data_IF_779659454194
#
_entry.id   IF_779659454194
#
_cell.length_a   1.000
_cell.length_b   1.000
_cell.length_c   1.000
_cell.angle_alpha   90.00
_cell.angle_beta   90.00
_cell.angle_gamma   90.00
#
_symmetry.space_group_name_H-M   'P 1'
#
loop_
_entity.id
_entity.type
_entity.pdbx_description
1 polymer ?
#
# COMPACT_ATOMS: atom_id res chain seq x y z
N UNK A 1 -8.42 0.97 4.28
CA UNK A 1 -7.99 1.40 2.76
C UNK A 1 -8.85 2.61 2.30
N UNK A 2 -10.21 2.61 2.99
CA UNK A 2 -10.81 4.29 2.93
C UNK A 2 -10.14 5.28 3.53
N UNK A 3 -9.32 4.81 4.94
CA UNK A 3 -8.74 6.15 5.54
C UNK A 3 -7.69 6.67 4.95
N UNK A 4 -6.68 6.02 3.88
CA UNK A 4 -5.82 6.04 3.31
C UNK A 4 -6.29 7.31 2.24
N UNK A 5 -7.05 6.86 1.39
CA UNK A 5 -7.96 7.12 0.22
C UNK A 5 -8.32 8.76 0.67
N UNK A 6 -8.83 8.55 2.02
CA UNK A 6 -9.96 10.09 2.18
C UNK A 6 -8.39 10.74 3.24
N UNK A 7 -7.60 10.69 3.61
CA UNK A 7 -6.84 11.04 4.25
C UNK A 7 -5.86 11.83 3.44
N UNK A 8 -5.46 10.77 2.19
CA UNK A 8 -4.51 11.70 1.52
C UNK A 8 -5.06 11.67 -0.50
N UNK A 9 -4.14 12.70 -0.81
CA UNK A 9 -4.18 12.92 -2.47
C UNK A 9 -2.62 12.10 -3.18
N UNK A 10 -2.99 10.72 -4.21
CA UNK A 10 -2.01 10.53 -4.42
C UNK A 10 -1.17 11.42 -5.89
N UNK A 11 -0.08 11.56 -5.37
CA UNK A 11 0.63 11.91 -6.88
C UNK A 11 1.59 10.77 -7.41
N UNK A 12 2.14 11.51 -8.44
CA UNK A 12 3.30 11.28 -9.36
C UNK A 12 4.56 12.19 -8.77
N UNK A 13 4.34 12.97 -8.08
CA UNK A 13 5.55 13.78 -7.43
C UNK A 13 6.31 13.11 -6.83
N UNK A 14 7.63 13.50 -6.21
CA UNK A 14 8.38 13.10 -4.49
C UNK A 14 7.45 13.82 -3.92
N UNK A 15 7.30 13.21 -3.01
CA UNK A 15 6.86 13.00 -2.14
C UNK A 15 7.37 12.72 -0.30
N UNK A 16 7.15 13.39 0.60
CA UNK A 16 7.25 12.72 1.88
C UNK A 16 7.08 11.22 2.36
N UNK A 17 7.57 10.40 2.78
CA UNK A 17 7.66 8.98 3.62
C UNK A 17 7.54 9.26 4.98
N UNK A 18 7.59 9.68 5.57
CA UNK A 18 6.99 10.03 7.23
C UNK A 18 6.00 10.10 6.99
N UNK A 19 4.77 8.87 8.34
CA UNK A 19 3.55 9.37 8.17
C UNK A 19 3.17 10.48 9.03
N UNK A 20 3.58 10.98 9.70
CA UNK A 20 3.67 12.24 10.57
C UNK A 20 3.35 13.62 9.38
N UNK A 21 4.32 13.37 8.53
CA UNK A 21 4.23 14.58 7.40
C UNK A 21 3.50 14.13 6.41
N UNK A 22 3.30 13.36 6.37
CA UNK A 22 2.05 12.92 5.21
C UNK A 22 0.59 12.87 5.88
N UNK A 23 0.71 13.11 6.78
CA UNK A 23 -1.27 13.72 7.84
C UNK A 23 -0.89 15.48 7.26
N UNK A 24 0.05 15.99 7.33
CA UNK A 24 0.10 17.43 7.33
C UNK A 24 0.13 17.76 6.13
N UNK A 25 0.89 17.19 5.02
CA UNK A 25 0.87 17.61 3.63
C UNK A 25 -0.17 17.38 2.80
N UNK A 26 -1.07 16.07 3.60
CA UNK A 26 -2.17 15.76 2.72
C UNK A 26 -2.25 15.18 1.07
N UNK A 27 -0.95 14.80 0.69
CA UNK A 27 -0.33 13.98 -0.48
C UNK A 27 0.82 13.35 -0.38
N UNK A 28 0.73 11.82 -1.06
CA UNK A 28 1.85 10.90 -1.05
C UNK A 28 1.79 10.29 -2.33
N UNK A 29 2.64 9.64 -2.28
CA UNK A 29 2.92 8.62 -3.93
C UNK A 29 2.75 7.45 -3.49
N UNK A 30 3.14 6.23 -3.82
CA UNK A 30 2.74 4.96 -3.62
C UNK A 30 3.69 4.63 -2.51
N UNK A 31 4.77 4.83 -2.26
CA UNK A 31 5.85 4.76 -1.11
C UNK A 31 5.29 4.99 0.34
N UNK A 32 4.35 6.33 0.44
CA UNK A 32 3.94 7.55 1.40
C UNK A 32 2.16 6.29 1.73
N UNK A 33 1.78 6.15 0.40
CA UNK A 33 0.72 5.42 0.39
C UNK A 33 0.74 4.14 1.47
N UNK A 34 1.78 3.24 0.85
CA UNK A 34 2.04 2.14 1.47
C UNK A 34 2.23 2.17 3.11
N UNK A 35 3.32 3.15 3.24
CA UNK A 35 3.54 3.38 4.53
C UNK A 35 2.56 3.92 5.98
N UNK A 36 1.39 4.83 4.97
CA UNK A 36 0.01 4.91 6.12
C UNK A 36 -0.47 4.16 6.13
N UNK A 37 -0.92 3.14 4.90
CA UNK A 37 -1.43 2.08 4.94
C UNK A 37 -1.34 0.92 5.91
N UNK A 38 0.10 0.92 6.17
CA UNK A 38 0.60 0.01 6.56
C UNK A 38 0.29 0.17 8.32
N UNK A 39 1.00 1.25 8.44
CA UNK A 39 0.59 1.94 9.94
C UNK A 39 -1.05 1.76 10.21
N UNK A 40 -1.65 2.28 9.46
CA UNK A 40 -3.29 2.13 9.95
C UNK A 40 -3.70 0.80 10.39
N UNK A 41 -3.77 -0.38 9.17
CA UNK A 41 -3.46 -1.77 9.44
C UNK A 41 -2.82 -2.27 10.86
N UNK A 42 -1.69 -2.08 11.03
CA UNK A 42 -0.99 -2.13 12.46
C UNK A 42 -1.45 -2.29 13.43
N UNK A 43 -2.31 -0.61 13.21
CA UNK A 43 -2.85 -0.07 14.62
C UNK A 43 -3.80 -0.58 14.56
N UNK A 44 -5.39 -0.85 13.66
CA UNK A 44 -6.43 -1.80 13.59
C UNK A 44 -6.00 -2.76 14.15
N UNK A 45 -5.13 -3.69 13.68
CA UNK A 45 -4.65 -5.26 14.49
C UNK A 45 -3.95 -4.75 16.19
N UNK A 46 -3.52 -4.09 16.67
CA UNK A 46 -3.36 -3.71 17.66
C UNK A 46 -4.41 -3.41 18.90
N UNK A 47 -5.49 -2.65 17.99
CA UNK A 47 -6.82 -2.49 19.08
C UNK A 47 -7.88 -3.66 19.15
N UNK A 48 -7.60 -4.56 17.85
CA UNK A 48 -8.74 -5.92 18.11
C UNK A 48 -7.55 -7.19 18.25
N UNK A 49 -6.28 -6.52 19.20
CA UNK A 49 -5.56 -7.84 20.33
C UNK A 49 -5.05 -9.11 18.78
N UNK A 50 -4.79 -8.87 17.85
CA UNK A 50 -4.42 -9.65 16.91
C UNK A 50 -3.20 -8.76 16.21
N UNK A 51 -1.96 -8.48 16.94
CA UNK A 51 -1.08 -8.26 16.38
C UNK A 51 0.27 -9.30 16.13
N UNK A 52 -0.01 -9.97 17.63
CA UNK A 52 0.78 -11.33 17.05
C UNK A 52 0.29 -12.54 16.29
N UNK A 53 -0.89 -12.53 15.78
CA UNK A 53 -1.57 -13.32 14.67
C UNK A 53 -1.46 -12.88 13.34
N UNK A 54 -1.28 -11.74 12.88
CA UNK A 54 -0.82 -11.10 11.85
C UNK A 54 0.10 -9.84 11.76
N UNK A 55 1.20 -10.40 10.54
CA UNK A 55 2.02 -9.38 10.30
C UNK A 55 1.71 -8.61 9.13
N UNK A 56 2.17 -7.31 9.23
CA UNK A 56 1.98 -6.47 8.04
C UNK A 56 3.59 -6.45 7.39
N UNK A 57 3.44 -5.87 6.41
CA UNK A 57 4.75 -6.19 5.74
C UNK A 57 4.49 -4.63 4.56
N UNK A 58 5.16 -3.90 4.61
CA UNK A 58 5.52 -3.04 3.28
C UNK A 58 6.53 -3.64 1.98
N UNK A 59 6.31 -3.98 1.00
CA UNK A 59 6.58 -5.03 -0.36
C UNK A 59 6.64 -3.90 -1.65
N UNK A 60 7.97 -3.54 -2.38
CA UNK A 60 8.04 -3.28 -3.40
C UNK A 60 7.88 -4.63 -4.79
N UNK A 61 7.63 -3.82 -5.63
CA UNK A 61 7.28 -4.90 -6.75
C UNK A 61 6.79 -4.15 -8.17
N UNK A 62 5.88 -5.41 -9.43
CA UNK A 62 5.56 -4.91 -10.51
C UNK A 62 4.08 -5.56 -10.10
N UNK A 63 3.63 -4.26 -10.65
CA UNK A 63 2.11 -4.48 -11.70
C UNK A 63 2.08 -5.12 -12.82
N UNK A 64 1.03 -6.42 -12.83
CA UNK A 64 0.71 -7.30 -13.96
C UNK A 64 -0.79 -6.97 -14.06
N UNK A 65 -1.23 -6.42 -15.08
CA UNK A 65 -2.83 -6.31 -15.43
C UNK A 65 -2.81 -6.90 -16.82
N UNK A 66 -3.88 -7.68 -17.10
CA UNK A 66 -3.75 -8.78 -17.73
C UNK A 66 -2.93 -9.43 -18.50
N UNK A 67 -1.93 -9.88 -17.38
CA UNK A 67 -0.31 -10.59 -18.16
C UNK A 67 0.49 -9.91 -18.37
N UNK A 68 -0.32 -8.49 -18.77
CA UNK A 68 1.33 -7.67 -18.95
C UNK A 68 1.54 -6.67 -17.82
N UNK A 69 3.17 -6.71 -17.94
CA UNK A 69 3.73 -5.93 -16.62
C UNK A 69 3.16 -4.13 -17.24
N UNK A 70 2.67 -3.44 -16.55
CA UNK A 70 2.58 -1.96 -16.64
C UNK A 70 3.64 -1.23 -16.78
N UNK A 71 4.60 -1.63 -15.52
CA UNK A 71 5.67 -1.09 -14.73
C UNK A 71 6.35 -0.08 -15.92
N UNK A 72 6.68 -0.81 -17.28
CA UNK A 72 7.12 -0.51 -18.74
C UNK A 72 6.52 0.75 -19.16
N UNK A 73 5.44 1.14 -18.84
CA UNK A 73 4.81 2.08 -18.93
C UNK A 73 4.93 3.70 -18.77
N UNK A 74 5.68 3.69 -17.29
CA UNK A 74 5.90 4.75 -16.93
C UNK A 74 7.12 5.18 -16.98
N UNK A 75 7.46 6.34 -17.49
CA UNK A 75 8.50 7.07 -17.57
C UNK A 75 9.54 7.24 -16.71
N UNK A 76 9.02 7.51 -15.96
CA UNK A 76 9.51 8.00 -14.35
C UNK A 76 10.30 6.76 -13.61
N UNK A 77 11.39 7.33 -13.01
CA UNK A 77 11.98 5.78 -12.23
C UNK A 77 11.43 5.77 -10.86
N UNK A 78 10.65 6.56 -10.41
CA UNK A 78 9.79 6.61 -9.01
C UNK A 78 9.01 5.11 -9.39
N UNK A 79 8.20 5.29 -10.54
CA UNK A 79 7.29 4.51 -11.10
C UNK A 79 7.51 3.29 -11.42
N UNK A 80 8.62 2.57 -11.82
CA UNK A 80 9.24 1.33 -12.11
C UNK A 80 8.88 0.03 -11.00
N UNK A 81 9.01 0.58 -10.00
CA UNK A 81 8.39 -0.43 -8.80
C UNK A 81 7.37 0.15 -8.08
N UNK A 82 6.76 -0.89 -7.55
CA UNK A 82 5.54 -0.30 -6.91
C UNK A 82 5.17 -0.41 -5.88
N UNK A 83 4.86 0.32 -4.92
CA UNK A 83 4.91 0.04 -3.09
C UNK A 83 3.37 -0.34 -2.78
N UNK A 84 3.76 -2.05 -2.15
CA UNK A 84 2.20 -2.39 -1.90
C UNK A 84 2.42 -2.99 -0.12
N UNK A 85 1.74 -3.04 0.34
CA UNK A 85 1.12 -3.77 1.47
C UNK A 85 0.60 -4.79 1.64
N UNK A 86 1.35 -5.96 2.45
CA UNK A 86 0.98 -7.05 2.64
C UNK A 86 0.59 -7.23 4.03
N UNK A 87 -0.09 -8.95 4.24
CA UNK A 87 -0.96 -9.22 5.55
C UNK A 87 -0.68 -10.30 5.95
N UNK A 88 0.66 -11.23 6.45
CA UNK A 88 0.41 -12.48 6.59
C UNK A 88 -0.26 -12.89 8.07
N UNK A 89 -0.86 -13.92 8.00
CA UNK A 89 -1.26 -14.56 9.30
C UNK A 89 -0.68 -15.58 9.57
N UNK A 90 0.22 -15.41 10.84
CA UNK A 90 1.63 -16.12 11.32
C UNK A 90 1.32 -17.57 11.46
N UNK A 91 0.26 -18.24 11.33
CA UNK A 91 0.17 -19.57 12.11
C UNK A 91 -0.38 -20.17 10.63
N UNK A 92 -1.22 -19.78 9.45
CA UNK A 92 -1.95 -20.46 8.88
C UNK A 92 -0.91 -19.93 7.51
N UNK A 93 -0.16 -18.79 7.51
CA UNK A 93 0.85 -18.83 6.06
C UNK A 93 -0.02 -17.73 5.29
N UNK A 94 -1.65 -18.16 5.36
CA UNK A 94 -2.12 -17.03 4.50
C UNK A 94 -1.68 -15.31 4.26
N UNK A 95 -1.43 -15.35 3.17
CA UNK A 95 -1.26 -13.85 2.66
C UNK A 95 -2.09 -12.91 2.06
N UNK A 96 -2.44 -11.80 2.61
CA UNK A 96 -3.38 -10.82 1.75
C UNK A 96 -2.74 -9.64 1.02
N UNK A 97 -2.53 -9.32 -0.27
CA UNK A 97 -2.17 -8.44 -0.96
C UNK A 97 -3.04 -7.17 -1.07
N UNK A 98 -2.84 -5.76 -0.25
CA UNK A 98 -3.72 -4.82 -0.85
C UNK A 98 -2.80 -3.55 -1.27
N UNK A 99 -3.24 -2.78 -1.66
CA UNK A 99 -2.95 -1.77 -2.47
C UNK A 99 -3.56 -0.41 -2.67
N UNK A 100 -3.51 0.39 -1.45
CA UNK A 100 -3.99 1.88 -1.28
C UNK A 100 -3.85 2.45 -2.88
N UNK A 101 -3.06 2.42 -4.04
CA UNK A 101 -3.20 3.05 -5.16
C UNK A 101 -4.25 2.28 -5.63
N UNK A 102 -4.25 1.51 -5.89
CA UNK A 102 -4.94 0.73 -6.57
C UNK A 102 -6.91 0.81 -6.30
N UNK A 103 -6.59 1.01 -5.17
CA UNK A 103 -7.86 1.43 -4.82
C UNK A 103 -8.43 2.56 -4.40
N UNK A 104 -7.54 3.43 -5.10
CA UNK A 104 -7.65 4.52 -4.98
C UNK A 104 -9.08 5.26 -6.33
N UNK A 105 -7.96 4.70 -7.26
CA UNK A 105 -8.25 4.98 -8.36
C UNK A 105 -9.19 3.93 -8.91
N UNK A 106 -8.73 2.30 -8.79
CA UNK A 106 -10.04 1.38 -9.27
C UNK A 106 -11.06 0.50 -8.24
N UNK A 107 -11.13 1.34 -7.09
CA UNK A 107 -11.93 0.40 -5.52
C UNK A 107 -11.89 -0.50 -5.43
N UNK A 108 -10.54 -1.53 -6.01
CA UNK A 108 -10.17 -2.49 -6.05
C UNK A 108 -9.57 -2.86 -4.82
N UNK A 109 -9.89 -3.87 -3.75
CA UNK A 109 -9.37 -4.21 -2.06
C UNK A 109 -8.50 -4.73 -1.60
N UNK A 110 -8.28 -5.85 -2.78
CA UNK A 110 -7.45 -6.49 -2.93
C UNK A 110 -6.52 -7.49 -3.96
N UNK A 111 -5.41 -7.38 -4.31
CA UNK A 111 -4.28 -7.45 -5.19
C UNK A 111 -3.81 -9.23 -4.95
N UNK A 112 -3.99 -10.02 -6.02
CA UNK A 112 -3.26 -11.19 -6.26
C UNK A 112 -1.56 -11.58 -5.91
N UNK A 113 -0.88 -11.65 -5.54
CA UNK A 113 0.42 -11.81 -5.44
C UNK A 113 1.19 -12.81 -6.76
N UNK A 114 1.82 -12.65 -7.40
CA UNK A 114 1.81 -13.82 -8.14
C UNK A 114 3.04 -14.71 -8.20
#
# INVERSE_FOLDING_TARGET
MKETASTLSFSFDKCDHETDKLVETKKANCIGYSAFLASVIQFKLKQSELQNDWKVHHNVGEIYLMNENINRHFNSGFFKDHDFVTVENVKTKETIGIDATVYDYFRIERIKLK
#
